data_IF_465143571613
#
_entry.id   IF_465143571613
#
_cell.length_a   1.000
_cell.length_b   1.000
_cell.length_c   1.000
_cell.angle_alpha   90.00
_cell.angle_beta   90.00
_cell.angle_gamma   90.00
#
_symmetry.space_group_name_H-M   'P 1'
#
loop_
_entity.id
_entity.type
_entity.pdbx_description
1 polymer ?
#
# COMPACT_ATOMS: atom_id res chain seq x y z
N UNK A 1 -2.13 20.98 11.55
CA UNK A 1 -2.52 21.02 10.89
C UNK A 1 -1.63 22.07 10.09
N UNK A 2 -0.62 22.48 9.62
CA UNK A 2 -0.47 23.28 8.64
C UNK A 2 0.88 22.70 7.97
N UNK A 3 1.92 23.22 7.05
CA UNK A 3 3.19 22.93 6.50
C UNK A 3 4.29 23.86 7.63
N UNK A 4 4.85 23.15 7.61
CA UNK A 4 6.19 24.13 8.20
C UNK A 4 6.75 25.22 7.38
N UNK A 5 6.42 26.35 7.64
CA UNK A 5 6.82 27.45 6.90
C UNK A 5 8.10 27.59 6.49
N UNK A 6 8.71 27.41 7.37
CA UNK A 6 10.60 27.26 6.83
C UNK A 6 10.85 26.45 5.99
N UNK A 7 10.38 25.39 5.95
CA UNK A 7 10.63 24.06 4.77
C UNK A 7 9.84 24.22 3.29
N UNK A 8 8.14 24.99 4.11
CA UNK A 8 7.09 25.23 2.93
C UNK A 8 6.51 26.55 2.85
N UNK A 9 7.80 27.49 2.36
CA UNK A 9 6.69 28.93 2.88
C UNK A 9 5.33 29.28 1.59
N UNK A 10 5.62 28.33 1.07
CA UNK A 10 4.24 28.48 -0.10
C UNK A 10 3.64 27.25 -0.80
N UNK A 11 3.18 26.21 0.50
CA UNK A 11 2.76 25.08 -0.19
C UNK A 11 1.51 25.09 -1.11
N UNK A 12 0.89 25.80 -1.43
CA UNK A 12 -0.17 26.11 -2.61
C UNK A 12 0.65 26.14 -4.17
N UNK A 13 1.59 26.78 -3.89
CA UNK A 13 2.82 27.22 -5.11
C UNK A 13 3.17 25.48 -5.31
N UNK A 14 3.88 24.65 -4.27
CA UNK A 14 4.58 23.87 -4.11
C UNK A 14 2.80 22.42 -5.12
N UNK A 15 2.10 23.06 -4.36
CA UNK A 15 0.85 21.60 -5.34
C UNK A 15 0.59 22.02 -6.84
N UNK A 16 0.64 23.51 -7.15
CA UNK A 16 0.14 23.71 -8.45
C UNK A 16 1.31 23.56 -9.18
N UNK A 17 3.16 23.69 -9.03
CA UNK A 17 4.57 23.51 -9.18
C UNK A 17 4.59 21.72 -9.46
N UNK A 18 3.29 20.80 -8.97
CA UNK A 18 3.66 19.78 -9.00
C UNK A 18 2.35 19.24 -10.02
N UNK A 19 1.25 20.11 -9.74
CA UNK A 19 0.16 19.73 -10.92
C UNK A 19 0.52 19.87 -12.64
N UNK A 20 1.36 21.00 -12.73
CA UNK A 20 2.23 21.50 -13.64
C UNK A 20 2.88 20.22 -14.30
N UNK A 21 3.96 19.19 -13.60
CA UNK A 21 4.50 18.42 -14.07
C UNK A 21 3.27 17.25 -13.80
N UNK A 22 2.16 17.20 -14.14
CA UNK A 22 1.52 16.14 -13.91
C UNK A 22 1.60 14.94 -12.95
N UNK A 23 1.73 15.86 -11.99
CA UNK A 23 2.21 14.75 -10.57
C UNK A 23 0.98 14.86 -9.37
N UNK A 24 0.88 13.97 -8.72
CA UNK A 24 0.06 14.64 -7.30
C UNK A 24 0.35 14.42 -6.04
N UNK A 25 0.18 15.34 -5.52
CA UNK A 25 0.71 15.52 -3.78
C UNK A 25 -0.28 14.51 -2.68
N UNK A 26 0.40 13.43 -2.40
CA UNK A 26 -0.33 12.70 -1.03
C UNK A 26 0.79 13.36 0.24
N UNK A 27 0.03 13.84 1.41
CA UNK A 27 0.23 14.35 2.37
C UNK A 27 -0.33 13.61 3.73
N UNK A 28 0.99 12.99 4.67
CA UNK A 28 0.79 12.59 5.80
C UNK A 28 0.06 13.34 6.38
N UNK A 29 -0.64 12.41 7.28
CA UNK A 29 -1.96 13.28 8.24
C UNK A 29 -1.90 12.49 9.30
N UNK A 30 -1.86 12.68 10.65
CA UNK A 30 -2.05 11.61 11.73
C UNK A 30 -3.42 12.61 12.40
N UNK A 31 -4.25 10.90 13.35
CA UNK A 31 -4.97 11.35 14.36
C UNK A 31 -4.78 11.96 15.44
N UNK A 32 -3.73 11.84 15.43
CA UNK A 32 -2.89 12.58 17.02
C UNK A 32 -2.12 14.16 16.64
N UNK A 33 -2.78 14.61 17.48
CA UNK A 33 -2.86 16.44 17.30
C UNK A 33 -1.80 17.06 18.96
N UNK A 34 -0.72 17.30 18.45
CA UNK A 34 -0.04 17.78 19.78
C UNK A 34 -1.06 18.85 20.36
N UNK A 35 -1.03 18.57 21.87
CA UNK A 35 -1.81 19.22 22.70
C UNK A 35 -1.65 21.39 22.13
N UNK A 36 -0.20 21.07 22.54
CA UNK A 36 0.53 22.58 22.24
C UNK A 36 0.60 23.45 21.02
N UNK A 37 -0.15 22.75 20.14
CA UNK A 37 -0.22 22.81 18.85
C UNK A 37 -1.18 24.51 19.00
N UNK A 38 -1.69 24.90 18.24
CA UNK A 38 -2.93 26.01 17.73
C UNK A 38 -4.39 24.97 17.83
N UNK A 39 -4.54 24.49 16.84
CA UNK A 39 -5.28 23.00 16.79
C UNK A 39 -5.43 22.39 17.88
N UNK A 40 -4.59 21.95 18.27
CA UNK A 40 -4.49 20.81 19.42
C UNK A 40 -5.30 21.29 20.73
N UNK A 41 -4.78 23.25 21.19
CA UNK A 41 -5.35 23.61 22.00
C UNK A 41 -7.02 23.69 22.09
N UNK A 42 -7.26 23.95 20.95
CA UNK A 42 -8.98 24.35 20.21
C UNK A 42 -9.50 22.44 20.76
N UNK A 43 -8.77 22.14 20.40
CA UNK A 43 -9.10 19.90 20.57
C UNK A 43 -9.25 19.72 22.32
N UNK A 44 -8.15 20.32 22.66
CA UNK A 44 -8.37 20.85 24.73
C UNK A 44 -9.70 21.05 25.23
N UNK A 45 -9.33 22.03 24.54
CA UNK A 45 -10.83 23.28 25.12
C UNK A 45 -11.99 22.55 25.02
N UNK A 46 -12.39 21.65 23.72
CA UNK A 46 -13.50 21.35 23.24
C UNK A 46 -13.52 19.50 24.32
N UNK A 47 -12.65 19.12 24.66
CA UNK A 47 -12.39 17.62 25.16
C UNK A 47 -12.41 16.46 24.24
N UNK A 48 -12.09 16.88 22.91
CA UNK A 48 -12.12 16.07 21.81
C UNK A 48 -11.02 14.37 21.94
N UNK A 49 -9.97 14.81 23.24
CA UNK A 49 -8.82 13.80 23.27
C UNK A 49 -9.09 12.56 23.84
N UNK A 50 -8.64 11.27 23.67
CA UNK A 50 -9.43 9.81 24.55
C UNK A 50 -8.15 10.79 25.40
N UNK A 51 -9.00 10.31 26.80
CA UNK A 51 -8.03 10.58 28.34
C UNK A 51 -6.79 9.87 28.39
N UNK A 52 -5.66 11.02 28.68
CA UNK A 52 -4.43 10.39 28.73
C UNK A 52 -4.01 10.13 27.75
N UNK A 53 -4.46 10.82 26.14
CA UNK A 53 -2.82 10.41 25.34
C UNK A 53 -3.78 11.76 24.46
N UNK A 54 -2.85 11.52 23.48
CA UNK A 54 -3.01 13.12 21.87
C UNK A 54 -3.29 12.66 20.80
N UNK A 55 -4.17 11.45 21.08
CA UNK A 55 -5.13 10.96 20.12
C UNK A 55 -6.49 11.27 20.35
N UNK A 56 -7.49 11.73 19.02
CA UNK A 56 -8.48 12.25 19.14
C UNK A 56 -9.59 11.14 19.58
N UNK A 57 -10.34 11.65 19.92
CA UNK A 57 -11.68 10.26 19.97
C UNK A 57 -12.35 10.09 18.91
N UNK A 58 -12.21 9.42 17.90
CA UNK A 58 -13.16 9.35 17.07
C UNK A 58 -14.28 8.64 17.13
N UNK A 59 -14.40 8.35 18.29
CA UNK A 59 -15.59 7.45 18.58
C UNK A 59 -17.03 8.61 19.24
N UNK A 60 -16.41 9.58 19.70
CA UNK A 60 -16.83 11.31 19.60
C UNK A 60 -16.80 11.63 18.42
N UNK A 61 -18.50 12.26 17.97
CA UNK A 61 -18.96 12.56 16.71
C UNK A 61 -18.19 14.29 16.69
N UNK A 62 -18.36 14.35 17.93
CA UNK A 62 -18.18 16.16 17.58
C UNK A 62 -16.75 16.51 17.49
N UNK A 63 -16.00 15.28 18.35
CA UNK A 63 -14.30 15.34 18.08
C UNK A 63 -13.93 15.10 16.41
N UNK A 64 -15.00 14.04 16.39
CA UNK A 64 -14.42 13.65 14.47
C UNK A 64 -14.88 15.04 13.73
N UNK A 65 -16.04 15.55 14.21
CA UNK A 65 -15.91 16.84 13.32
C UNK A 65 -15.46 17.96 13.54
N UNK A 66 -14.99 18.22 14.82
CA UNK A 66 -13.49 19.63 14.87
C UNK A 66 -12.66 18.68 14.37
N UNK A 67 -12.25 17.66 14.17
CA UNK A 67 -10.93 17.61 13.03
C UNK A 67 -11.12 17.70 12.00
N UNK A 68 -12.51 17.19 11.48
CA UNK A 68 -12.41 17.40 10.03
C UNK A 68 -12.86 19.22 9.68
N UNK A 69 -13.33 19.78 10.49
CA UNK A 69 -13.53 21.02 10.19
C UNK A 69 -12.24 21.75 10.28
N UNK A 70 -11.08 21.73 10.90
CA UNK A 70 -9.63 21.94 10.92
C UNK A 70 -9.37 21.03 9.71
N UNK A 71 -9.47 19.99 9.22
CA UNK A 71 -8.62 19.77 8.14
C UNK A 71 -9.22 20.22 7.04
N UNK A 72 -10.39 20.63 6.50
CA UNK A 72 -11.28 21.01 5.84
C UNK A 72 -10.67 22.54 5.09
N UNK A 73 -11.03 22.76 6.28
CA UNK A 73 -10.12 24.62 6.22
C UNK A 73 -8.92 24.71 6.04
N UNK A 74 -7.89 24.54 6.71
CA UNK A 74 -6.83 24.20 6.52
C UNK A 74 -5.55 23.52 5.31
N UNK A 75 -6.05 22.45 5.21
CA UNK A 75 -4.89 21.29 4.21
C UNK A 75 -6.25 21.78 2.58
N UNK A 76 -7.38 21.22 2.90
CA UNK A 76 -8.22 21.24 1.39
C UNK A 76 -7.69 22.54 0.95
N UNK A 77 -7.61 23.77 0.81
CA UNK A 77 -7.26 24.66 -0.02
C UNK A 77 -6.08 25.11 -0.64
N UNK A 78 -5.15 23.94 -0.07
CA UNK A 78 -4.20 24.01 -0.99
C UNK A 78 -3.80 23.07 -1.58
N UNK A 79 -4.93 22.25 -2.36
CA UNK A 79 -5.14 21.39 -3.47
C UNK A 79 -4.38 20.47 -3.41
N UNK A 80 -4.15 19.54 -1.82
CA UNK A 80 -3.94 18.15 -2.26
C UNK A 80 -4.64 17.23 -2.58
N UNK A 81 -4.10 15.95 -3.19
CA UNK A 81 -5.08 14.98 -4.04
C UNK A 81 -5.27 14.10 -3.26
N UNK A 82 -4.35 13.54 -2.32
CA UNK A 82 -4.19 12.71 -1.51
C UNK A 82 -3.80 12.69 0.34
N UNK A 83 -4.40 11.72 0.91
CA UNK A 83 -3.96 11.51 2.18
C UNK A 83 -4.02 10.40 3.13
N UNK A 84 -2.29 10.30 3.68
CA UNK A 84 -1.56 9.52 3.72
C UNK A 84 -2.37 9.43 5.68
N UNK A 85 -2.99 8.67 6.34
CA UNK A 85 -3.76 8.27 7.14
C UNK A 85 -2.57 7.36 8.32
N UNK A 86 -1.50 7.73 8.28
CA UNK A 86 -0.67 7.37 9.42
C UNK A 86 -1.27 7.12 10.96
N UNK A 87 -0.32 5.83 11.37
CA UNK A 87 -0.57 6.28 13.25
C UNK A 87 -2.36 5.85 13.63
N UNK A 88 -2.70 4.88 12.47
CA UNK A 88 -4.39 4.95 12.60
C UNK A 88 -4.54 4.13 13.95
N UNK A 89 -3.46 3.14 14.60
CA UNK A 89 -3.97 1.76 15.57
C UNK A 89 -5.28 1.93 16.45
N UNK A 90 -4.52 3.49 17.29
CA UNK A 90 -3.76 4.29 17.70
C UNK A 90 -2.28 4.13 17.52
N UNK A 91 -1.16 4.67 17.35
CA UNK A 91 0.13 4.12 17.50
C UNK A 91 0.68 3.86 18.94
N UNK A 92 0.94 3.10 19.58
CA UNK A 92 1.72 2.98 21.11
C UNK A 92 0.99 2.73 21.90
N UNK A 93 -0.75 2.99 21.60
CA UNK A 93 -1.73 2.66 22.59
C UNK A 93 -2.78 1.79 22.06
N UNK A 94 -3.02 0.95 23.09
CA UNK A 94 -3.87 0.19 22.96
C UNK A 94 -5.51 0.24 23.41
N UNK A 95 -5.60 1.82 24.35
CA UNK A 95 -6.29 2.08 25.09
C UNK A 95 -6.90 1.20 25.93
N UNK A 96 -5.93 0.63 26.45
CA UNK A 96 -6.22 -0.15 28.01
C UNK A 96 -6.54 0.42 28.82
N UNK A 97 -7.66 0.54 29.86
CA UNK A 97 -8.19 0.85 31.07
C UNK A 97 -8.86 2.24 30.41
N UNK A 98 -8.77 2.79 29.27
CA UNK A 98 -9.24 4.00 28.84
C UNK A 98 -10.93 3.63 28.36
N UNK A 99 -11.42 4.95 29.19
CA UNK A 99 -12.74 5.07 28.46
C UNK A 99 -12.85 6.23 27.33
N UNK A 100 -13.38 5.97 26.28
CA UNK A 100 -13.81 6.74 24.50
C UNK A 100 -15.41 6.82 24.88
N UNK A 101 -15.63 8.00 23.65
CA UNK A 101 -16.72 8.48 23.66
C UNK A 101 -17.63 8.95 24.71
N UNK A 102 -16.54 10.05 25.46
CA UNK A 102 -17.03 11.00 26.44
C UNK A 102 -17.49 9.81 27.87
N UNK A 103 -16.75 8.64 28.05
CA UNK A 103 -17.16 7.59 29.11
C UNK A 103 -18.21 6.63 28.55
N UNK A 104 -18.45 6.26 27.45
CA UNK A 104 -19.14 5.80 27.38
C UNK A 104 -19.39 3.92 26.88
N UNK A 105 -17.60 4.48 26.36
CA UNK A 105 -17.35 2.77 25.70
C UNK A 105 -15.98 2.07 26.12
N UNK A 106 -16.10 1.38 26.28
CA UNK A 106 -14.38 0.58 27.17
C UNK A 106 -13.48 0.35 25.46
N UNK A 107 -12.61 1.51 25.76
CA UNK A 107 -11.58 1.33 24.40
C UNK A 107 -10.96 0.28 24.21
N UNK A 108 -10.73 -0.70 25.26
CA UNK A 108 -10.05 -1.84 24.97
C UNK A 108 -10.91 -2.95 24.21
N UNK A 109 -12.35 -2.69 24.45
CA UNK A 109 -13.22 -4.16 23.43
C UNK A 109 -13.76 -3.25 21.95
N UNK A 110 -13.44 -1.82 21.96
CA UNK A 110 -13.36 -1.08 20.61
C UNK A 110 -12.18 -0.54 19.53
N UNK A 111 -11.12 -0.92 20.08
CA UNK A 111 -10.13 -0.52 19.59
C UNK A 111 -9.81 -0.48 18.23
N UNK A 112 -10.26 -1.81 17.50
CA UNK A 112 -9.82 -2.26 16.43
C UNK A 112 -11.05 -1.69 15.92
N UNK A 113 -12.02 -0.26 15.69
CA UNK A 113 -12.85 0.18 14.69
C UNK A 113 -12.40 1.18 15.18
N UNK A 114 -11.42 2.23 15.91
CA UNK A 114 -10.47 3.19 15.87
C UNK A 114 -10.24 3.50 14.10
N UNK A 115 -9.52 2.99 13.30
CA UNK A 115 -9.22 3.19 11.99
C UNK A 115 -10.20 3.41 11.05
N UNK A 116 -11.26 2.89 11.37
CA UNK A 116 -12.40 2.82 10.60
C UNK A 116 -13.26 3.98 11.15
N UNK A 117 -13.20 4.48 11.83
CA UNK A 117 -13.98 5.91 12.14
C UNK A 117 -12.96 6.97 11.51
N UNK A 118 -11.60 7.06 11.91
CA UNK A 118 -10.80 7.88 11.23
C UNK A 118 -11.06 7.93 9.93
N UNK A 119 -10.84 6.53 9.11
CA UNK A 119 -11.26 6.56 7.82
C UNK A 119 -12.46 7.05 7.12
N UNK A 120 -13.54 6.63 7.89
CA UNK A 120 -15.08 7.28 7.75
C UNK A 120 -15.29 8.57 7.71
N UNK A 121 -14.28 9.58 8.85
CA UNK A 121 -14.21 10.83 9.06
C UNK A 121 -14.05 11.55 7.95
N UNK A 122 -12.74 10.87 7.28
CA UNK A 122 -12.10 12.01 6.25
C UNK A 122 -12.47 11.43 4.61
N UNK A 123 -13.33 10.40 4.46
CA UNK A 123 -13.91 9.93 3.34
C UNK A 123 -15.28 10.65 3.05
N UNK A 124 -15.60 10.73 4.44
CA UNK A 124 -17.36 11.51 3.95
C UNK A 124 -17.06 12.94 4.12
N UNK A 125 -16.10 13.25 4.68
CA UNK A 125 -15.84 15.01 4.66
C UNK A 125 -15.65 15.39 3.21
N UNK A 126 -14.64 14.45 2.69
CA UNK A 126 -13.81 14.69 1.12
C UNK A 126 -15.23 14.53 -0.06
N UNK A 127 -15.87 13.63 0.38
CA UNK A 127 -16.96 13.41 -0.27
C UNK A 127 -18.17 14.43 -0.18
N UNK A 128 -18.72 15.08 1.02
CA UNK A 128 -19.22 16.11 1.24
C UNK A 128 -18.67 17.67 0.57
N UNK A 129 -17.26 17.73 0.50
CA UNK A 129 -16.49 18.88 -0.20
C UNK A 129 -16.53 18.49 -1.02
N UNK A 130 -17.20 17.77 -2.28
CA UNK A 130 -17.37 17.69 -3.66
C UNK A 130 -15.55 17.04 -4.15
N UNK A 131 -14.70 16.48 -3.13
CA UNK A 131 -13.96 16.12 -3.75
C UNK A 131 -13.51 14.51 -3.68
N UNK A 132 -12.84 13.52 -4.52
CA UNK A 132 -13.17 12.14 -4.36
C UNK A 132 -11.79 12.10 -3.63
N UNK A 133 -12.33 10.77 -2.28
CA UNK A 133 -11.56 10.48 -1.42
C UNK A 133 -10.63 9.72 -2.00
N UNK A 134 -8.65 9.79 -1.88
CA UNK A 134 -7.69 8.77 -2.49
C UNK A 134 -7.28 8.45 -0.18
N UNK A 135 -7.19 7.74 -0.34
CA UNK A 135 -6.92 7.55 1.00
C UNK A 135 -5.62 6.37 1.46
N UNK A 136 -4.58 6.78 1.99
CA UNK A 136 -3.82 5.31 2.05
C UNK A 136 -3.73 5.88 3.76
N UNK A 137 -4.02 4.51 4.69
CA UNK A 137 -3.76 4.05 5.80
C UNK A 137 -3.17 2.97 6.12
N UNK A 138 -2.55 3.20 7.26
CA UNK A 138 -1.60 1.97 8.14
C UNK A 138 -2.81 1.07 8.80
N UNK A 139 -4.19 0.74 9.10
CA UNK A 139 -4.38 0.34 9.88
C UNK A 139 -5.66 0.16 9.45
N UNK A 140 -6.57 -0.78 9.20
CA UNK A 140 -7.71 -1.24 9.17
C UNK A 140 -8.84 -2.28 9.94
N UNK A 141 -9.95 -1.98 9.57
CA UNK A 141 -10.91 -3.21 10.21
C UNK A 141 -12.00 -3.54 9.33
N UNK A 142 -12.59 -4.82 9.39
CA UNK A 142 -14.10 -4.92 8.46
C UNK A 142 -14.84 -3.66 8.12
N UNK A 143 -15.22 -3.66 7.02
CA UNK A 143 -16.30 -2.46 6.66
C UNK A 143 -14.68 -1.16 6.24
N UNK A 144 -14.07 -1.32 6.47
CA UNK A 144 -13.14 -0.51 5.44
C UNK A 144 -13.38 -0.09 4.08
N UNK A 145 -13.66 -1.34 3.13
CA UNK A 145 -13.99 -1.35 2.13
C UNK A 145 -14.77 -0.09 1.20
N UNK A 146 -15.43 0.24 2.15
CA UNK A 146 -16.75 1.75 2.27
C UNK A 146 -16.26 2.68 2.08
N UNK A 147 -15.11 2.79 2.55
CA UNK A 147 -13.88 4.08 2.60
C UNK A 147 -13.23 4.33 1.72
N UNK A 148 -12.86 3.49 0.45
CA UNK A 148 -12.28 2.95 -0.35
C UNK A 148 -10.57 3.55 -0.15
N UNK A 149 -10.25 3.02 1.46
CA UNK A 149 -8.92 2.92 1.52
C UNK A 149 -8.14 1.93 1.31
N UNK A 150 -7.06 2.48 0.81
CA UNK A 150 -5.49 1.43 0.39
C UNK A 150 -4.66 1.14 1.94
N UNK A 151 -4.24 0.12 1.73
CA UNK A 151 -3.63 0.01 3.16
C UNK A 151 -2.18 -0.54 2.58
N UNK A 152 -1.26 0.15 3.36
CA UNK A 152 -0.07 -0.82 3.52
C UNK A 152 0.44 -1.43 4.75
N UNK A 153 1.12 -2.01 4.55
CA UNK A 153 2.16 -3.35 6.13
C UNK A 153 2.37 -2.60 6.93
N UNK A 154 2.58 -1.21 7.09
CA UNK A 154 3.33 -0.10 7.98
C UNK A 154 5.09 -0.43 8.10
N UNK A 155 5.48 -0.12 9.30
CA UNK A 155 6.93 -0.14 9.16
C UNK A 155 7.57 -1.19 9.68
N UNK A 156 8.00 -1.87 8.49
CA UNK A 156 8.82 -3.53 8.34
C UNK A 156 10.02 -3.42 8.24
N UNK A 157 10.22 -4.66 8.44
CA UNK A 157 12.48 -4.60 8.31
C UNK A 157 12.16 -5.35 6.84
N UNK A 158 13.51 -5.15 6.78
CA UNK A 158 13.74 -5.96 5.16
C UNK A 158 14.39 -6.73 4.66
N UNK A 159 14.34 -7.91 5.79
CA UNK A 159 15.23 -8.94 5.37
C UNK A 159 14.44 -9.80 4.69
N UNK A 160 14.74 -10.91 3.51
CA UNK A 160 14.27 -12.01 2.99
C UNK A 160 12.89 -12.72 3.70
N UNK A 161 12.95 -12.82 4.92
CA UNK A 161 12.23 -13.34 5.40
C UNK A 161 10.24 -12.97 5.67
N UNK A 162 10.77 -11.23 5.97
CA UNK A 162 9.83 -10.20 5.99
C UNK A 162 9.41 -9.84 4.40
N UNK A 163 10.00 -9.94 3.57
CA UNK A 163 9.33 -10.24 1.89
C UNK A 163 8.73 -10.84 1.36
N UNK A 164 9.26 -12.12 2.26
CA UNK A 164 8.05 -13.53 1.98
C UNK A 164 6.74 -12.81 2.87
N UNK A 165 6.67 -12.95 4.12
CA UNK A 165 5.70 -12.38 4.74
C UNK A 165 4.92 -11.66 4.51
N UNK A 166 5.55 -10.62 3.59
CA UNK A 166 4.65 -9.12 2.88
C UNK A 166 3.79 -9.69 1.80
N UNK A 167 3.90 -10.67 1.16
CA UNK A 167 3.59 -11.28 -0.15
C UNK A 167 2.46 -12.16 0.37
N UNK A 168 2.51 -12.59 1.29
CA UNK A 168 1.34 -13.40 2.01
C UNK A 168 0.60 -12.29 2.91
N UNK A 169 1.24 -12.03 3.46
CA UNK A 169 -0.19 -10.65 4.36
C UNK A 169 -0.81 -10.16 3.08
N UNK A 170 -0.34 -9.46 2.24
CA UNK A 170 -1.16 -9.13 0.89
C UNK A 170 -2.08 -10.07 0.30
N UNK A 171 -1.78 -11.20 0.27
CA UNK A 171 -2.71 -12.13 -0.41
C UNK A 171 -3.75 -12.44 0.68
N UNK A 172 -3.30 -12.45 1.99
CA UNK A 172 -4.52 -12.50 3.23
C UNK A 172 -5.31 -10.86 3.37
N UNK A 173 -4.88 -10.19 3.00
CA UNK A 173 -5.83 -9.18 3.10
C UNK A 173 -6.65 -8.85 1.76
N UNK A 174 -6.42 -9.24 0.35
CA UNK A 174 -6.94 -9.76 -0.93
C UNK A 174 -8.02 -10.90 0.05
N UNK A 175 -8.04 -11.74 0.41
CA UNK A 175 -8.73 -13.06 0.72
C UNK A 175 -10.01 -12.04 2.08
N UNK A 176 -9.33 -11.12 2.99
CA UNK A 176 -10.06 -10.93 3.63
C UNK A 176 -11.29 -9.46 3.01
N UNK A 177 -11.36 -9.49 1.59
CA UNK A 177 -11.58 -8.27 0.87
C UNK A 177 -11.52 -7.02 1.30
N UNK A 178 -9.90 -6.83 1.42
CA UNK A 178 -9.29 -5.57 1.07
C UNK A 178 -7.99 -5.44 -0.35
N UNK A 179 -8.75 -4.84 -1.16
CA UNK A 179 -7.93 -4.84 -2.48
C UNK A 179 -7.14 -4.19 -2.77
N UNK A 180 -7.22 -3.02 -2.20
CA UNK A 180 -5.93 -2.16 -2.57
C UNK A 180 -4.95 -2.09 -1.10
N UNK A 181 -3.97 -3.04 -1.38
CA UNK A 181 -2.77 -3.13 -0.61
C UNK A 181 -1.51 -2.76 -1.33
N UNK A 182 -0.72 -2.52 -0.62
CA UNK A 182 1.02 -2.45 -0.43
C UNK A 182 2.11 -2.57 0.36
N UNK A 183 3.26 -2.14 -0.08
CA UNK A 183 4.16 -2.03 1.15
C UNK A 183 5.65 -0.81 1.30
N UNK A 184 6.40 -1.07 2.04
CA UNK A 184 7.08 -0.29 1.46
C UNK A 184 8.23 -1.05 0.91
N UNK A 185 9.03 -0.97 -0.39
CA UNK A 185 9.18 -1.64 -0.80
C UNK A 185 10.83 -1.45 -0.84
N UNK A 186 11.26 -3.19 -0.69
CA UNK A 186 12.86 -2.49 0.35
C UNK A 186 13.34 -2.50 1.24
N UNK A 187 11.49 -2.50 2.57
CA UNK A 187 11.48 -2.43 4.19
C UNK A 187 11.13 -0.76 4.24
N UNK A 188 10.92 -0.63 5.19
CA UNK A 188 10.73 0.87 6.13
C UNK A 188 12.25 0.91 6.77
N UNK A 189 12.43 -0.08 7.54
CA UNK A 189 13.77 -0.25 8.43
C UNK A 189 14.74 -0.48 7.59
N UNK A 190 15.55 0.36 6.73
CA UNK A 190 17.24 -0.08 6.39
C UNK A 190 18.07 0.19 6.61
N UNK A 191 19.29 -0.52 5.85
CA UNK A 191 20.29 -0.92 7.33
C UNK A 191 21.13 0.30 6.69
N UNK A 192 21.81 0.96 7.71
CA UNK A 192 22.99 2.23 7.39
C UNK A 192 23.50 2.25 6.35
N UNK A 193 24.15 0.87 5.75
CA UNK A 193 24.85 0.80 4.60
C UNK A 193 24.04 0.85 3.29
N UNK A 194 22.69 1.03 3.28
CA UNK A 194 21.92 0.66 2.45
C UNK A 194 22.79 0.87 0.80
N UNK A 195 23.30 1.89 0.68
CA UNK A 195 23.57 2.49 -0.43
C UNK A 195 24.90 1.70 -1.07
N UNK A 196 25.69 0.73 -0.46
CA UNK A 196 26.61 0.21 -0.55
C UNK A 196 26.67 -1.62 -0.23
N UNK A 197 25.52 -2.03 0.21
CA UNK A 197 25.76 -3.30 0.69
C UNK A 197 24.92 -3.89 -0.75
N UNK A 198 25.70 -4.83 -1.45
CA UNK A 198 25.15 -5.37 -2.46
C UNK A 198 24.19 -6.27 -2.35
N UNK A 199 24.03 -7.20 -1.21
CA UNK A 199 22.95 -8.04 -0.62
C UNK A 199 21.86 -6.97 -0.33
N UNK A 200 21.53 -5.84 0.49
CA UNK A 200 20.54 -5.36 0.63
C UNK A 200 20.03 -4.53 -0.86
N UNK A 201 20.96 -4.22 -1.71
CA UNK A 201 20.66 -3.81 -3.22
C UNK A 201 19.89 -4.51 -3.79
N UNK A 202 20.42 -6.15 -3.94
CA UNK A 202 19.74 -6.96 -4.27
C UNK A 202 18.42 -7.26 -3.84
N UNK A 203 17.99 -7.66 -2.81
CA UNK A 203 17.15 -8.08 -2.18
C UNK A 203 15.93 -6.52 -2.13
N UNK A 204 16.15 -5.44 -1.94
CA UNK A 204 15.68 -4.37 -2.31
C UNK A 204 15.11 -4.11 -3.91
N UNK A 205 15.90 -4.83 -4.97
CA UNK A 205 15.33 -4.72 -5.71
C UNK A 205 14.57 -5.78 -5.93
N UNK A 206 14.49 -6.99 -5.60
CA UNK A 206 13.45 -7.85 -5.48
C UNK A 206 11.86 -8.09 -4.92
N UNK A 207 11.90 -6.22 -3.73
CA UNK A 207 10.92 -6.26 -3.43
C UNK A 207 10.26 -5.05 -4.40
N UNK A 208 11.06 -4.27 -4.93
CA UNK A 208 10.23 -3.68 -6.41
C UNK A 208 10.13 -4.19 -7.32
N UNK A 209 10.94 -4.69 -8.13
CA UNK A 209 10.13 -5.89 -9.14
C UNK A 209 8.62 -6.67 -8.43
N UNK A 210 8.99 -7.12 -7.34
CA UNK A 210 7.15 -7.41 -7.22
C UNK A 210 6.23 -6.75 -6.60
N UNK A 211 6.77 -5.25 -6.25
CA UNK A 211 5.45 -4.27 -6.21
C UNK A 211 5.10 -3.68 -7.63
N UNK A 212 5.91 -3.86 -8.65
CA UNK A 212 5.33 -3.83 -10.31
C UNK A 212 4.27 -4.31 -10.32
N UNK A 213 3.73 -5.60 -10.09
CA UNK A 213 2.36 -6.36 -9.61
C UNK A 213 1.66 -6.34 -8.45
N UNK A 214 1.76 -5.37 -7.82
CA UNK A 214 0.74 -4.96 -6.36
C UNK A 214 -0.31 -4.06 -6.93
N UNK A 215 -1.37 -4.03 -6.34
CA UNK A 215 -3.00 -3.17 -6.44
C UNK A 215 -2.12 -1.69 -6.47
N UNK A 216 -1.03 -1.86 -5.56
CA UNK A 216 -0.24 -0.10 -5.60
C UNK A 216 1.07 -0.26 -5.71
N UNK A 217 2.24 0.42 -6.01
CA UNK A 217 3.44 0.23 -6.16
C UNK A 217 4.20 2.08 -5.02
N UNK A 218 4.83 1.08 -4.20
CA UNK A 218 5.09 1.92 -3.23
C UNK A 218 6.43 1.78 -3.43
N UNK A 219 7.31 2.95 -2.96
CA UNK A 219 8.50 3.27 -2.27
C UNK A 219 8.53 3.84 -1.03
N UNK A 220 9.19 3.63 0.17
CA UNK A 220 9.32 4.34 1.13
C UNK A 220 10.34 4.03 2.37
N UNK A 221 10.91 4.61 2.90
CA UNK A 221 11.56 4.34 3.90
C UNK A 221 12.17 5.46 5.16
N UNK A 222 12.45 4.81 6.40
CA UNK A 222 12.91 5.19 7.51
C UNK A 222 14.15 6.08 7.49
N UNK A 223 14.20 7.79 7.11
CA UNK A 223 15.08 8.17 6.90
C UNK A 223 16.71 7.69 6.11
N UNK A 224 15.91 7.32 4.75
CA UNK A 224 16.36 6.72 3.60
C UNK A 224 15.85 7.79 2.32
N UNK A 225 17.37 8.49 1.36
CA UNK A 225 16.81 8.87 0.21
C UNK A 225 16.48 7.70 -0.69
N UNK A 226 15.27 7.57 -0.66
CA UNK A 226 14.54 6.07 -1.72
C UNK A 226 15.07 6.16 -3.28
N UNK A 227 15.70 7.51 -3.80
CA UNK A 227 15.85 7.81 -5.25
C UNK A 227 16.67 7.27 -5.55
N UNK A 228 16.43 6.44 -7.00
CA UNK A 228 17.06 5.06 -7.73
C UNK A 228 18.37 5.32 -7.71
N UNK A 229 18.63 6.47 -8.19
CA UNK A 229 20.11 7.17 -8.13
C UNK A 229 21.30 7.10 -7.38
N UNK A 230 20.82 6.95 -5.77
CA UNK A 230 21.18 6.92 -5.00
C UNK A 230 22.06 5.27 -4.44
N UNK A 231 21.29 4.14 -5.44
CA UNK A 231 21.62 2.48 -5.01
C UNK A 231 22.96 2.33 -5.99
N UNK A 232 23.22 3.35 -6.99
CA UNK A 232 24.36 3.20 -7.73
C UNK A 232 23.46 2.87 -9.46
N UNK A 233 24.54 2.89 -10.38
CA UNK A 233 23.94 3.11 -12.08
C UNK A 233 23.09 1.50 -12.15
N UNK A 234 23.39 0.31 -12.29
CA UNK A 234 22.94 -1.12 -12.29
C UNK A 234 21.59 -0.88 -11.72
N UNK A 235 21.36 -0.49 -10.28
CA UNK A 235 19.59 -0.72 -9.49
C UNK A 235 19.10 0.44 -10.55
N UNK A 236 19.78 1.68 -10.57
CA UNK A 236 19.02 2.77 -10.99
C UNK A 236 18.39 2.58 -12.59
N UNK A 237 19.47 1.39 -13.59
CA UNK A 237 18.50 1.03 -14.83
C UNK A 237 17.36 0.19 -14.60
N UNK A 238 17.27 -1.23 -13.28
CA UNK A 238 16.68 -1.82 -13.35
C UNK A 238 15.30 -0.90 -12.79
N UNK A 239 15.29 -0.41 -11.43
CA UNK A 239 14.10 0.80 -10.89
C UNK A 239 13.78 1.14 -11.96
N UNK A 240 14.32 1.67 -12.91
CA UNK A 240 13.73 2.63 -13.92
C UNK A 240 12.61 1.51 -15.15
N UNK A 241 13.32 0.34 -15.20
CA UNK A 241 12.74 -1.04 -15.95
C UNK A 241 11.17 -1.14 -15.27
N UNK A 242 11.35 -1.35 -14.20
CA UNK A 242 10.41 -1.76 -13.66
C UNK A 242 9.35 -0.59 -13.14
N UNK A 243 9.57 0.77 -13.43
CA UNK A 243 8.35 1.61 -13.03
C UNK A 243 8.35 1.99 -14.83
N UNK A 244 9.05 1.90 -15.86
CA UNK A 244 8.42 1.50 -16.75
C UNK A 244 7.31 0.76 -17.25
N UNK A 245 7.46 -0.67 -16.73
CA UNK A 245 6.69 -1.80 -16.91
C UNK A 245 5.64 -1.53 -16.50
N UNK A 246 5.81 -1.33 -15.09
CA UNK A 246 4.84 -0.48 -14.33
C UNK A 246 3.41 0.56 -15.01
N UNK A 247 3.89 1.21 -15.65
CA UNK A 247 3.36 2.09 -16.62
C UNK A 247 2.79 1.50 -17.42
N UNK A 248 3.74 0.50 -18.07
CA UNK A 248 2.70 -0.23 -19.77
C UNK A 248 1.80 -0.78 -19.09
N UNK A 249 1.75 -1.59 -18.00
CA UNK A 249 0.38 -2.40 -17.62
C UNK A 249 -0.35 -1.06 -17.15
N UNK A 250 -0.40 0.03 -16.92
CA UNK A 250 -1.35 0.90 -16.40
C UNK A 250 -2.62 0.47 -17.54
N UNK A 251 -3.03 0.29 -18.27
CA UNK A 251 -4.18 0.35 -18.80
C UNK A 251 -5.00 -1.15 -18.31
N UNK A 252 -4.26 -1.84 -18.25
CA UNK A 252 -4.28 -3.01 -17.64
C UNK A 252 -5.04 -2.73 -16.28
N UNK A 253 -3.89 -2.91 -15.48
CA UNK A 253 -4.40 -2.35 -14.03
C UNK A 253 -5.37 -1.45 -14.08
N UNK A 254 -5.67 -0.54 -14.76
CA UNK A 254 -6.99 0.67 -14.82
C UNK A 254 -8.34 -0.32 -14.85
N UNK A 255 -8.51 -1.01 -16.03
CA UNK A 255 -9.47 -1.49 -16.05
C UNK A 255 -10.07 -3.11 -15.31
N UNK A 256 -8.95 -3.75 -14.94
CA UNK A 256 -8.57 -4.45 -13.45
C UNK A 256 -9.27 -3.46 -12.05
N UNK A 257 -9.18 -2.69 -11.72
CA UNK A 257 -9.02 -1.59 -10.81
C UNK A 257 -10.25 -1.30 -10.69
N UNK A 258 -10.88 -1.04 -12.21
CA UNK A 258 -12.69 -0.66 -12.56
C UNK A 258 -13.18 -1.73 -12.24
N UNK A 259 -13.17 -2.98 -12.66
CA UNK A 259 -14.01 -4.43 -12.36
C UNK A 259 -13.84 -4.76 -10.85
N UNK A 260 -13.03 -4.42 -10.15
CA UNK A 260 -13.07 -4.76 -8.99
C UNK A 260 -13.83 -3.58 -8.35
N UNK A 261 -13.53 -2.68 -8.52
CA UNK A 261 -14.25 -1.54 -8.14
C UNK A 261 -16.07 -1.81 -8.01
N UNK A 262 -16.31 -2.12 -9.43
CA UNK A 262 -17.63 -2.63 -9.76
C UNK A 262 -18.62 -3.49 -9.27
N UNK A 263 -17.29 -5.26 -9.37
CA UNK A 263 -17.98 -6.11 -9.50
C UNK A 263 -17.45 -6.92 -8.22
N UNK A 264 -16.81 -6.48 -6.99
CA UNK A 264 -15.97 -6.96 -6.17
C UNK A 264 -14.92 -7.46 -6.55
N UNK A 265 -14.18 -8.48 -6.06
CA UNK A 265 -12.86 -9.33 -6.18
C UNK A 265 -11.81 -8.42 -5.68
N UNK A 266 -10.48 -8.96 -5.90
CA UNK A 266 -9.26 -8.33 -6.19
C UNK A 266 -8.51 -8.81 -7.48
N UNK A 267 -7.65 -7.59 -6.97
CA UNK A 267 -6.62 -7.46 -8.34
C UNK A 267 -5.45 -8.78 -8.24
N UNK A 268 -4.57 -8.39 -6.92
CA UNK A 268 -3.68 -9.37 -6.30
C UNK A 268 -4.52 -10.96 -5.85
N UNK A 269 -4.14 -11.40 -6.20
CA UNK A 269 -5.31 -12.75 -5.95
C UNK A 269 -4.62 -14.29 -5.62
N UNK A 270 -4.85 -14.27 -4.27
CA UNK A 270 -4.16 -15.59 -4.14
C UNK A 270 -4.84 -16.63 -5.13
N UNK A 271 -3.89 -17.96 -5.76
CA UNK A 271 -4.33 -18.69 -6.62
C UNK A 271 -5.74 -19.75 -6.45
N UNK A 272 -5.88 -20.40 -4.59
CA UNK A 272 -6.83 -20.83 -4.33
C UNK A 272 -8.52 -19.96 -5.17
N UNK A 273 -8.56 -18.42 -5.60
CA UNK A 273 -9.46 -18.19 -6.28
C UNK A 273 -9.99 -18.61 -7.47
N UNK A 274 -8.87 -18.64 -8.17
CA UNK A 274 -8.63 -18.97 -9.96
C UNK A 274 -8.91 -20.52 -10.18
N UNK A 275 -8.30 -21.38 -9.05
CA UNK A 275 -7.54 -22.58 -8.91
C UNK A 275 -7.82 -23.76 -7.83
N UNK A 276 -8.77 -23.54 -7.13
CA UNK A 276 -9.20 -24.38 -6.03
C UNK A 276 -9.53 -25.63 -6.44
N UNK A 277 -9.89 -25.83 -7.41
CA UNK A 277 -9.51 -27.67 -7.41
C UNK A 277 -7.70 -27.97 -7.94
N UNK A 278 -6.88 -27.32 -7.87
CA UNK A 278 -5.43 -27.61 -8.15
C UNK A 278 -5.23 -28.01 -6.86
N UNK A 279 -4.93 -28.87 -6.49
CA UNK A 279 -3.94 -29.20 -4.97
C UNK A 279 -2.86 -29.08 -5.06
N UNK A 280 -2.05 -28.63 -6.43
CA UNK A 280 -0.55 -28.57 -6.36
C UNK A 280 -0.70 -26.58 -6.53
N UNK A 281 -1.66 -26.15 -7.27
CA UNK A 281 -1.69 -24.43 -6.91
C UNK A 281 -1.55 -24.19 -5.77
N UNK A 282 -2.53 -24.76 -4.68
CA UNK A 282 -2.87 -24.69 -3.18
C UNK A 282 -1.69 -24.15 -2.46
N UNK A 283 -0.72 -25.13 -2.80
CA UNK A 283 0.40 -25.32 -2.40
C UNK A 283 1.97 -24.32 -2.60
N UNK A 284 1.42 -22.81 -3.39
CA UNK A 284 2.41 -21.95 -3.53
C UNK A 284 1.70 -20.98 -3.32
N UNK A 285 2.66 -20.40 -1.95
CA UNK A 285 2.63 -19.78 -0.71
C UNK A 285 3.18 -18.27 -1.58
N UNK A 286 3.73 -17.96 -2.30
CA UNK A 286 4.25 -16.49 -2.92
C UNK A 286 3.93 -16.24 -4.07
N UNK A 287 3.43 -17.64 -5.08
CA UNK A 287 2.59 -17.18 -6.85
C UNK A 287 1.22 -16.64 -6.45
N UNK A 288 0.39 -15.79 -7.08
CA UNK A 288 -0.65 -15.18 -7.42
C UNK A 288 -0.46 -14.96 -8.62
N UNK A 289 -1.89 -14.64 -9.15
CA UNK A 289 -2.51 -13.59 -10.42
C UNK A 289 -2.73 -12.11 -10.09
N UNK A 290 -1.88 -11.63 -11.23
CA UNK A 290 -2.19 -10.22 -10.90
C UNK A 290 -3.20 -10.26 -11.80
N UNK A 291 -4.48 -9.40 -11.56
CA UNK A 291 -5.74 -9.66 -12.32
C UNK A 291 -6.42 -10.97 -13.29
N UNK A 292 -7.16 -10.76 -13.98
CA UNK A 292 -7.74 -12.54 -14.64
C UNK A 292 -6.20 -13.31 -15.04
N UNK A 293 -5.17 -12.16 -16.02
CA UNK A 293 -4.15 -12.93 -17.25
C UNK A 293 -2.95 -13.14 -16.68
N UNK A 294 -2.44 -12.64 -15.15
CA UNK A 294 -1.32 -12.51 -15.41
C UNK A 294 -0.59 -13.55 -14.02
N UNK A 295 0.19 -14.29 -14.27
CA UNK A 295 0.44 -15.45 -12.93
C UNK A 295 2.30 -14.97 -12.53
N UNK A 296 2.03 -14.64 -11.19
CA UNK A 296 3.74 -13.99 -10.85
C UNK A 296 4.29 -14.45 -9.95
N UNK A 297 5.51 -14.85 -10.25
CA UNK A 297 6.20 -15.59 -9.40
C UNK A 297 7.32 -14.68 -9.02
N UNK A 298 7.42 -14.51 -7.91
CA UNK A 298 8.36 -13.54 -7.16
C UNK A 298 9.39 -14.54 -6.31
N UNK A 299 10.80 -13.74 -6.57
CA UNK A 299 12.24 -14.78 -6.16
C UNK A 299 12.33 -14.66 -5.23
N UNK A 300 12.34 -15.04 -4.19
CA UNK A 300 12.39 -15.04 -2.92
C UNK A 300 13.38 -15.05 -2.28
N UNK A 301 14.43 -15.25 -3.01
CA UNK A 301 15.78 -15.97 -2.21
C UNK A 301 17.04 -15.17 -2.99
N UNK A 302 18.05 -14.90 -2.33
CA UNK A 302 19.91 -14.24 -2.92
C UNK A 302 20.34 -15.17 -3.85
N UNK A 303 21.05 -14.15 -4.94
CA UNK A 303 21.55 -14.96 -5.20
C UNK A 303 21.70 -15.97 -6.35
N UNK A 304 20.30 -16.13 -6.69
CA UNK A 304 19.57 -17.17 -7.49
C UNK A 304 19.90 -16.70 -8.88
N UNK A 305 19.99 -17.57 -10.16
CA UNK A 305 19.95 -17.34 -11.65
C UNK A 305 18.77 -18.34 -12.43
N UNK A 306 18.26 -18.53 -11.82
CA UNK A 306 17.15 -19.48 -12.33
C UNK A 306 16.10 -19.73 -10.83
N UNK A 307 14.61 -19.78 -11.72
CA UNK A 307 13.47 -19.83 -10.61
C UNK A 307 12.53 -20.56 -11.13
N UNK A 308 12.07 -21.33 -9.98
CA UNK A 308 10.97 -22.57 -10.58
C UNK A 308 9.72 -22.19 -10.56
N UNK A 309 8.52 -22.27 -11.48
CA UNK A 309 7.41 -21.83 -10.98
C UNK A 309 6.11 -22.84 -11.64
N UNK A 310 5.10 -22.43 -10.18
CA UNK A 310 3.84 -24.00 -10.60
C UNK A 310 2.97 -22.93 -11.82
N UNK A 311 3.18 -23.72 -13.04
CA UNK A 311 1.92 -23.35 -14.20
C UNK A 311 0.63 -23.63 -13.60
N UNK A 312 -0.68 -23.33 -12.87
CA UNK A 312 -1.96 -24.25 -12.42
C UNK A 312 -2.38 -24.56 -13.63
N UNK A 313 -3.06 -25.33 -13.39
CA UNK A 313 -3.69 -26.30 -14.50
C UNK A 313 -5.10 -24.88 -15.31
N UNK A 314 -5.06 -24.87 -16.48
CA UNK A 314 -5.55 -24.19 -17.19
C UNK A 314 -5.52 -25.16 -19.09
N UNK A 315 -6.52 -24.99 -19.30
CA UNK A 315 -7.20 -25.50 -20.94
C UNK A 315 -5.74 -24.62 -21.99
N UNK A 316 -6.10 -23.25 -21.75
CA UNK A 316 -5.27 -22.36 -22.55
C UNK A 316 -4.00 -22.49 -22.54
N UNK A 317 -3.21 -23.44 -21.63
CA UNK A 317 -2.00 -23.07 -21.09
C UNK A 317 -1.73 -21.68 -21.02
N UNK A 318 -0.16 -21.54 -20.88
CA UNK A 318 0.62 -20.27 -20.01
C UNK A 318 1.86 -19.63 -20.79
N UNK A 319 2.21 -18.39 -21.29
CA UNK A 319 2.88 -17.88 -22.04
C UNK A 319 3.69 -16.95 -21.52
N UNK A 320 4.82 -17.45 -21.05
CA UNK A 320 6.44 -16.82 -20.46
C UNK A 320 6.14 -15.12 -20.90
N UNK A 321 5.66 -14.35 -19.89
CA UNK A 321 6.16 -12.82 -20.38
C UNK A 321 7.00 -12.25 -21.12
N UNK A 322 7.83 -12.91 -21.06
CA UNK A 322 8.97 -12.39 -21.80
C UNK A 322 9.27 -12.71 -23.24
N UNK A 323 9.85 -14.05 -22.98
CA UNK A 323 10.11 -14.91 -24.31
C UNK A 323 9.08 -15.16 -24.81
N UNK A 324 7.47 -15.07 -25.03
CA UNK A 324 7.05 -15.39 -25.96
C UNK A 324 6.67 -17.50 -25.88
N UNK A 325 7.65 -17.70 -24.82
CA UNK A 325 7.32 -18.91 -24.99
C UNK A 325 5.92 -19.89 -24.06
N UNK A 326 5.22 -20.86 -24.87
CA UNK A 326 4.29 -21.35 -24.03
C UNK A 326 4.41 -22.40 -23.55
N UNK A 327 3.86 -23.06 -22.86
CA UNK A 327 3.69 -24.06 -22.11
C UNK A 327 2.55 -24.97 -21.12
N UNK A 328 2.16 -25.90 -21.74
CA UNK A 328 0.63 -26.25 -21.16
C UNK A 328 0.98 -26.26 -19.22
N UNK A 329 -0.59 -25.93 -18.97
CA UNK A 329 -0.87 -26.05 -17.36
C UNK A 329 -0.56 -27.05 -16.92
N UNK A 330 -0.37 -27.55 -15.57
CA UNK A 330 -0.32 -28.90 -14.25
C UNK A 330 1.16 -29.30 -14.05
N UNK A 331 2.17 -27.95 -14.60
CA UNK A 331 3.53 -28.63 -14.56
C UNK A 331 4.62 -27.75 -13.25
N UNK A 332 6.08 -27.84 -13.72
CA UNK A 332 6.43 -26.43 -13.21
C UNK A 332 7.45 -26.46 -13.80
N UNK A 333 7.88 -25.27 -14.11
CA UNK A 333 8.83 -24.44 -15.11
C UNK A 333 9.61 -24.08 -14.69
N UNK A 334 10.72 -24.13 -14.92
CA UNK A 334 12.17 -23.24 -14.30
C UNK A 334 12.68 -22.49 -15.47
N UNK A 335 12.75 -21.17 -15.23
CA UNK A 335 13.14 -20.34 -16.13
C UNK A 335 14.80 -19.30 -15.55
N UNK A 336 15.48 -18.49 -16.37
CA UNK A 336 16.26 -17.44 -16.24
C UNK A 336 16.05 -16.45 -15.28
N UNK A 337 16.15 -16.07 -14.38
CA UNK A 337 16.22 -14.58 -13.60
C UNK A 337 17.50 -13.77 -13.66
N UNK A 338 17.30 -12.68 -13.85
CA UNK A 338 18.63 -11.39 -13.40
C UNK A 338 17.80 -11.06 -12.06
N UNK A 339 18.47 -9.85 -11.62
CA UNK A 339 17.91 -8.82 -10.92
C UNK A 339 17.25 -7.56 -11.53
N UNK A 340 16.52 -8.03 -12.48
CA UNK A 340 15.74 -6.89 -13.69
C UNK A 340 14.35 -7.67 -14.05
N UNK A 341 14.21 -9.18 -13.29
CA UNK A 341 12.81 -9.48 -13.39
C UNK A 341 12.29 -10.84 -12.95
N UNK A 342 11.82 -10.52 -12.92
CA UNK A 342 10.74 -11.61 -12.44
C UNK A 342 10.21 -12.57 -12.97
N UNK A 343 9.93 -14.13 -12.85
CA UNK A 343 9.36 -15.11 -13.78
C UNK A 343 7.88 -14.46 -13.57
N UNK A 344 6.64 -14.04 -14.88
CA UNK A 344 5.41 -13.79 -14.97
C UNK A 344 4.99 -15.00 -16.37
N UNK A 345 4.05 -15.20 -16.22
CA UNK A 345 3.08 -15.53 -17.07
C UNK A 345 2.43 -15.61 -17.55
N UNK A 346 1.31 -15.18 -18.72
CA UNK A 346 0.18 -15.01 -19.43
C UNK A 346 -0.46 -16.25 -19.49
N UNK A 347 -1.46 -15.89 -18.38
CA UNK A 347 -2.74 -17.33 -18.89
C UNK A 347 -3.58 -17.08 -20.58
N UNK A 348 -3.33 -18.46 -20.98
CA UNK A 348 -3.22 -18.32 -22.12
C UNK A 348 -2.00 -17.88 -23.30
N UNK A 349 -2.25 -17.23 -24.69
CA UNK A 349 -1.33 -17.23 -25.76
C UNK A 349 -1.05 -15.82 -26.00
N UNK A 350 -1.79 -14.86 -25.41
CA UNK A 350 -1.67 -13.30 -25.71
C UNK A 350 -2.07 -12.94 -24.28
N UNK A 351 -1.64 -11.70 -23.85
CA UNK A 351 -2.21 -10.83 -23.40
C UNK A 351 -2.78 -9.21 -24.46
N UNK A 352 -3.44 -9.01 -23.50
CA UNK A 352 -4.07 -7.81 -24.17
C UNK A 352 -4.05 -6.80 -22.94
N UNK A 353 -3.52 -5.68 -23.68
CA UNK A 353 -3.12 -4.63 -22.64
C UNK A 353 -4.50 -3.49 -22.33
#
# INVERSE_FOLDING_TARGET
MRFDEDFYPDPKALTDSLHKMDMKLMVSVWSKIDKNSEVGKQMVAAGNYIPGTDWIDFFNTNAAADYWKNFKERLLPLGIDAWWQDATEPENDDLMGRMVNNGKWNGEQVRNVYPLLVNKTVYEGLKEAGKEPMILTRCGFAGIQRYGSAMWSGDVGNDWETFRRQITAGLGMQAAGIPWWTYDAGGFFRPQNQYTDGAYIERMLRWIETAVYLPLMRVHGYMSNTEPWNYGKEAQEIIAQCLQERYRLMPYIKRCAKAVSEQGGTLMRPLVFDFANDAEALKQKYEYMFGPSLLISPVTQPGVTSWTTYLPQNAEGWTDYRTGKHYDGGQYVTTSVTKAYIPVFIRGKQFTN
#
